data_IF_020517691694
#
_entry.id   IF_020517691694
#
_cell.length_a   1.000
_cell.length_b   1.000
_cell.length_c   1.000
_cell.angle_alpha   90.00
_cell.angle_beta   90.00
_cell.angle_gamma   90.00
#
_symmetry.space_group_name_H-M   'P 1'
#
loop_
_entity.id
_entity.type
_entity.pdbx_description
1 polymer ?
#
# COMPACT_ATOMS: atom_id res chain seq x y z
N UNK A 1 -17.75 1.21 40.47
CA UNK A 1 -16.34 0.73 39.30
C UNK A 1 -15.91 1.85 39.12
N UNK A 2 -14.88 2.71 38.93
CA UNK A 2 -14.35 3.19 37.64
C UNK A 2 -14.84 3.41 36.14
N UNK A 3 -15.05 4.56 36.11
CA UNK A 3 -16.11 4.35 34.89
C UNK A 3 -14.65 3.76 33.57
N UNK A 4 -15.30 3.39 32.56
CA UNK A 4 -14.00 2.42 31.54
C UNK A 4 -13.95 4.12 30.89
N UNK A 5 -12.75 5.04 30.44
CA UNK A 5 -12.82 5.80 29.81
C UNK A 5 -12.64 5.55 28.05
N UNK A 6 -12.89 4.41 27.71
CA UNK A 6 -12.96 4.36 26.43
C UNK A 6 -14.61 4.57 26.31
N UNK A 7 -15.42 4.20 27.20
CA UNK A 7 -16.45 4.79 26.66
C UNK A 7 -17.37 6.41 26.23
N UNK A 8 -16.70 6.84 26.84
CA UNK A 8 -16.76 8.39 27.25
C UNK A 8 -16.21 9.05 25.49
N UNK A 9 -14.76 8.22 24.89
CA UNK A 9 -14.57 8.23 23.87
C UNK A 9 -15.61 7.71 22.43
N UNK A 10 -16.01 6.54 22.85
CA UNK A 10 -17.29 6.12 22.16
C UNK A 10 -18.22 6.90 21.73
N UNK A 11 -18.50 7.43 22.94
CA UNK A 11 -19.69 8.56 22.70
C UNK A 11 -19.42 9.67 21.97
N UNK A 12 -18.23 10.30 22.44
CA UNK A 12 -17.81 11.77 22.11
C UNK A 12 -17.69 11.29 20.33
N UNK A 13 -16.90 10.53 19.78
CA UNK A 13 -17.23 9.80 18.21
C UNK A 13 -18.64 9.58 17.58
N UNK A 14 -19.17 9.06 18.22
CA UNK A 14 -21.00 8.98 17.71
C UNK A 14 -21.71 10.05 17.73
N UNK A 15 -21.20 11.32 18.36
CA UNK A 15 -22.04 12.88 18.56
C UNK A 15 -21.37 13.63 17.42
N UNK A 16 -19.59 12.97 16.95
CA UNK A 16 -18.95 13.78 16.08
C UNK A 16 -19.51 13.04 14.71
N UNK A 17 -19.87 11.59 14.93
CA UNK A 17 -20.50 11.10 13.27
C UNK A 17 -22.14 11.95 13.20
N UNK A 18 -22.62 12.42 13.87
CA UNK A 18 -23.90 13.38 14.20
C UNK A 18 -23.64 14.35 13.36
N UNK A 19 -22.73 15.30 13.95
CA UNK A 19 -22.47 16.65 13.62
C UNK A 19 -21.88 17.31 12.21
N UNK A 20 -20.39 16.06 12.35
CA UNK A 20 -19.22 16.18 11.53
C UNK A 20 -19.35 15.09 10.76
N UNK A 21 -19.78 14.16 10.88
CA UNK A 21 -19.84 12.81 9.87
C UNK A 21 -19.93 13.24 8.22
N UNK A 22 -19.12 12.50 7.35
CA UNK A 22 -19.22 13.05 5.88
C UNK A 22 -20.15 12.03 5.48
N UNK A 23 -20.89 12.57 4.72
CA UNK A 23 -22.21 11.37 4.12
C UNK A 23 -21.54 10.76 3.17
N UNK A 24 -21.87 9.25 2.77
CA UNK A 24 -21.17 8.54 1.96
C UNK A 24 -21.94 8.68 0.61
N UNK A 25 -21.45 7.85 0.06
CA UNK A 25 -22.78 6.78 -1.05
C UNK A 25 -23.53 5.93 -0.37
N UNK A 26 -24.83 5.92 -0.51
CA UNK A 26 -26.27 5.27 0.30
C UNK A 26 -26.47 5.73 2.17
N UNK A 27 -26.11 7.52 2.05
CA UNK A 27 -26.56 7.95 3.08
C UNK A 27 -25.91 7.57 4.44
N UNK A 28 -25.00 7.16 4.58
CA UNK A 28 -24.32 6.67 5.29
C UNK A 28 -23.26 7.50 5.72
N UNK A 29 -22.94 7.87 7.22
CA UNK A 29 -21.77 8.63 7.82
C UNK A 29 -20.76 8.09 8.12
N UNK A 30 -19.60 8.72 7.92
CA UNK A 30 -18.25 8.29 7.91
C UNK A 30 -17.85 9.06 8.59
N UNK A 31 -17.07 8.89 9.95
CA UNK A 31 -16.26 9.96 10.49
C UNK A 31 -14.86 10.38 10.54
N UNK A 32 -14.26 10.68 9.85
CA UNK A 32 -12.99 11.12 9.32
C UNK A 32 -11.84 10.40 10.08
N UNK A 33 -10.97 10.25 10.32
CA UNK A 33 -9.94 9.33 10.65
C UNK A 33 -9.41 10.36 12.07
N UNK A 34 -8.82 11.82 11.74
CA UNK A 34 -8.41 12.97 12.01
C UNK A 34 -8.91 12.64 13.38
N UNK A 35 -10.52 12.87 12.92
CA UNK A 35 -11.43 13.45 14.14
C UNK A 35 -11.56 12.76 15.48
N UNK A 36 -11.53 10.68 14.70
CA UNK A 36 -11.41 9.97 15.99
C UNK A 36 -10.21 9.88 16.32
N UNK A 37 -8.83 10.02 15.55
CA UNK A 37 -7.49 10.30 16.64
C UNK A 37 -7.66 11.22 17.09
N UNK A 38 -8.32 12.58 17.52
CA UNK A 38 -8.36 13.51 18.36
C UNK A 38 -9.12 13.27 19.07
N UNK A 39 -10.40 12.46 18.97
CA UNK A 39 -11.11 12.30 20.44
C UNK A 39 -10.24 11.01 21.00
N UNK A 40 -9.58 10.27 20.67
CA UNK A 40 -9.07 9.17 21.04
C UNK A 40 -7.99 10.54 22.05
N UNK A 41 -7.42 10.87 21.72
CA UNK A 41 -6.05 11.74 22.38
C UNK A 41 -6.45 12.92 23.78
N UNK A 42 -8.07 13.32 22.99
CA UNK A 42 -8.41 14.00 24.08
C UNK A 42 -8.60 13.22 25.75
N UNK A 43 -9.25 12.28 25.60
CA UNK A 43 -9.75 11.36 26.44
C UNK A 43 -8.59 10.44 27.07
N UNK A 44 -7.84 10.11 26.08
CA UNK A 44 -7.03 8.50 26.68
C UNK A 44 -5.98 9.46 27.10
N UNK A 45 -5.20 10.77 26.41
CA UNK A 45 -4.20 11.28 26.24
C UNK A 45 -2.98 10.50 25.81
N UNK A 46 -1.75 10.17 26.93
CA UNK A 46 -0.21 9.93 26.30
C UNK A 46 -0.15 8.67 26.79
N UNK A 47 -1.28 8.06 27.74
CA UNK A 47 -0.93 7.03 28.16
C UNK A 47 -1.16 5.66 27.12
N UNK A 48 -1.71 5.78 26.27
CA UNK A 48 -2.25 5.10 24.96
C UNK A 48 -0.95 5.36 23.71
N UNK A 49 -0.58 4.50 22.87
CA UNK A 49 0.50 4.22 22.34
C UNK A 49 -0.43 4.05 20.66
N UNK A 50 -0.02 4.70 19.54
CA UNK A 50 -0.24 4.47 18.43
C UNK A 50 1.13 4.29 17.45
N UNK A 51 1.21 3.09 16.89
CA UNK A 51 2.27 3.06 16.28
C UNK A 51 1.93 2.52 14.85
N UNK A 52 2.74 2.80 13.81
CA UNK A 52 2.62 2.09 12.68
C UNK A 52 3.75 1.66 11.79
N UNK A 53 3.74 0.53 10.93
CA UNK A 53 5.17 -0.27 10.70
C UNK A 53 4.32 -0.57 9.17
N UNK A 54 5.39 -0.11 8.57
CA UNK A 54 5.53 -1.06 7.38
C UNK A 54 5.79 -2.53 6.75
N UNK A 55 4.47 -3.09 6.58
CA UNK A 55 4.83 -4.69 6.79
C UNK A 55 5.27 -5.13 5.28
N UNK A 56 5.10 -4.18 4.20
CA UNK A 56 4.84 -4.59 2.56
C UNK A 56 5.44 -3.04 1.64
N UNK A 57 6.50 -2.65 1.01
CA UNK A 57 6.85 -1.60 -0.07
C UNK A 57 7.59 -2.08 -0.93
N UNK A 58 7.08 -2.68 -2.06
CA UNK A 58 8.05 -3.95 -3.51
C UNK A 58 7.81 -2.36 -3.96
N UNK A 59 7.86 -0.84 -4.22
CA UNK A 59 7.21 -0.57 -4.91
C UNK A 59 5.78 0.22 -6.03
N UNK A 60 5.19 -0.64 -6.29
CA UNK A 60 4.27 -1.47 -6.49
C UNK A 60 2.70 -1.52 -5.67
N UNK A 61 2.78 -2.05 -4.73
CA UNK A 61 1.95 -1.72 -3.20
C UNK A 61 2.71 -1.59 -1.93
N UNK A 62 1.86 -1.08 -1.03
CA UNK A 62 2.25 -0.62 0.34
C UNK A 62 1.48 -1.46 1.52
N UNK A 63 1.95 -1.81 2.06
CA UNK A 63 1.30 -2.72 3.22
C UNK A 63 1.48 -2.01 4.64
N UNK A 64 0.33 -1.24 5.59
CA UNK A 64 1.18 -0.98 6.68
C UNK A 64 0.10 -1.34 7.93
N UNK A 65 0.53 -2.14 8.66
CA UNK A 65 0.08 -2.08 10.06
C UNK A 65 -0.02 -0.95 11.37
N UNK A 66 -1.09 -0.37 11.60
CA UNK A 66 -1.43 0.40 12.89
C UNK A 66 -1.60 -0.46 13.92
N UNK A 67 -1.26 -0.14 15.11
CA UNK A 67 -0.94 -1.32 15.84
C UNK A 67 -1.75 -0.16 17.55
N UNK A 68 -2.47 -0.29 18.30
CA UNK A 68 -2.60 0.59 19.95
C UNK A 68 -2.35 -0.19 20.76
N UNK A 69 -1.76 0.64 22.01
CA UNK A 69 -0.88 0.09 23.13
C UNK A 69 -1.43 0.45 23.79
N UNK A 70 -2.01 0.11 25.47
CA UNK A 70 -1.96 0.77 26.24
C UNK A 70 -0.77 1.16 26.78
N UNK A 71 -0.87 1.74 28.61
CA UNK A 71 0.17 1.89 29.01
C UNK A 71 1.56 1.05 29.86
N UNK A 72 0.41 -0.56 29.71
CA UNK A 72 1.55 -1.65 30.27
C UNK A 72 2.15 -2.03 28.45
N UNK A 73 2.02 -1.21 27.34
CA UNK A 73 2.55 -1.93 26.14
C UNK A 73 1.86 -3.41 26.17
N UNK A 74 0.56 -3.42 26.37
CA UNK A 74 0.08 -4.47 25.46
C UNK A 74 -0.96 -4.04 24.61
N UNK A 75 -0.70 -4.77 23.58
CA UNK A 75 -1.74 -4.20 22.28
C UNK A 75 -3.28 -4.40 22.46
N UNK A 76 -4.26 -3.34 22.43
CA UNK A 76 -5.36 -3.15 22.94
C UNK A 76 -6.00 -3.33 21.43
N UNK A 77 -5.61 -2.91 20.20
CA UNK A 77 -6.13 -2.82 18.82
C UNK A 77 -4.81 -2.86 17.68
N UNK A 78 -5.87 -3.35 16.35
CA UNK A 78 -4.70 -3.24 15.69
C UNK A 78 -5.76 -2.90 14.00
N UNK A 79 -4.92 -2.35 13.12
CA UNK A 79 -5.52 -2.60 11.49
C UNK A 79 -4.79 -2.45 10.52
N UNK A 80 -5.25 -2.81 9.77
CA UNK A 80 -4.05 -3.46 8.30
C UNK A 80 -4.54 -2.28 7.01
N UNK A 81 -3.76 -1.77 6.18
CA UNK A 81 -4.47 -1.45 4.96
C UNK A 81 -3.28 -1.59 3.96
N UNK A 82 -3.87 -1.98 2.54
CA UNK A 82 -3.12 -1.85 1.43
C UNK A 82 -3.58 -0.66 0.65
N UNK A 83 -2.25 -0.38 -0.06
CA UNK A 83 -3.19 0.95 -1.14
C UNK A 83 -1.70 0.71 -2.12
N UNK A 84 -2.23 0.41 -3.47
CA UNK A 84 -1.48 -0.03 -4.95
C UNK A 84 -1.25 1.66 -5.35
N UNK A 85 -0.14 1.63 -5.42
CA UNK A 85 0.97 3.14 -6.08
C UNK A 85 0.23 3.54 -7.21
N UNK A 86 -0.27 4.23 -7.70
CA UNK A 86 -1.18 5.08 -8.85
C UNK A 86 -2.24 4.33 -9.21
N UNK A 87 -2.92 3.84 -8.38
CA UNK A 87 -4.61 3.86 -8.05
C UNK A 87 -5.22 4.57 -7.91
N UNK A 88 -5.95 5.45 -8.85
CA UNK A 88 -6.76 6.43 -8.21
C UNK A 88 -5.57 7.52 -8.74
N UNK A 89 -6.62 9.12 -7.90
CA UNK A 89 -6.21 9.97 -7.94
C UNK A 89 -4.73 10.07 -6.51
N UNK A 90 -5.24 10.20 -5.31
CA UNK A 90 -4.77 10.14 -4.26
C UNK A 90 -3.13 8.83 -4.26
N UNK A 91 -3.39 7.94 -4.21
CA UNK A 91 -2.46 7.03 -4.60
C UNK A 91 -1.23 7.12 -5.94
N UNK A 92 -1.86 8.18 -6.24
CA UNK A 92 -0.97 8.85 -7.70
C UNK A 92 0.65 9.01 -6.76
N UNK A 93 0.26 10.14 -6.01
CA UNK A 93 1.50 10.61 -5.21
C UNK A 93 1.67 9.86 -3.96
N UNK A 94 0.26 9.79 -3.33
CA UNK A 94 0.82 9.64 -1.20
C UNK A 94 0.19 8.17 -1.12
N UNK A 95 0.41 6.98 -1.69
CA UNK A 95 -0.15 5.75 -1.29
C UNK A 95 0.02 5.30 -0.22
N UNK A 96 1.40 5.91 0.55
CA UNK A 96 2.18 5.50 2.04
C UNK A 96 0.94 5.74 2.86
N UNK A 97 1.09 7.60 2.53
CA UNK A 97 0.21 8.11 3.65
C UNK A 97 -0.97 7.77 3.69
N UNK A 98 -1.64 7.01 2.74
CA UNK A 98 -2.82 6.71 2.32
C UNK A 98 -3.18 5.29 3.05
N UNK A 99 -2.23 4.99 2.73
CA UNK A 99 -1.99 3.13 3.78
C UNK A 99 -2.12 3.46 4.95
N UNK A 100 -1.40 4.53 5.82
CA UNK A 100 -0.99 5.16 7.02
C UNK A 100 -2.08 5.30 7.96
N UNK A 101 -3.21 6.30 7.08
CA UNK A 101 -4.38 7.04 7.72
C UNK A 101 -5.27 5.55 8.02
N UNK A 102 -5.57 4.83 6.52
CA UNK A 102 -6.57 3.70 6.99
C UNK A 102 -6.00 2.47 7.74
N UNK A 103 -5.28 2.67 8.08
CA UNK A 103 -4.63 1.37 8.40
C UNK A 103 -4.62 1.79 10.48
N UNK A 104 -4.68 3.25 10.43
CA UNK A 104 -4.78 3.93 11.89
C UNK A 104 -6.41 3.95 12.10
N UNK A 105 -7.14 4.50 11.10
CA UNK A 105 -8.84 4.10 11.08
C UNK A 105 -9.17 2.78 11.48
N UNK A 106 -8.99 1.57 10.67
CA UNK A 106 -9.05 0.41 11.18
C UNK A 106 -8.50 0.07 12.70
N UNK A 107 -7.55 0.41 13.05
CA UNK A 107 -7.35 -0.11 14.50
C UNK A 107 -7.79 1.05 14.93
N UNK A 108 -8.21 2.36 15.20
CA UNK A 108 -9.50 2.97 16.03
C UNK A 108 -10.84 2.35 16.02
N UNK A 109 -11.29 1.71 14.74
CA UNK A 109 -12.32 0.87 14.51
C UNK A 109 -12.27 -0.59 15.32
N UNK A 110 -11.37 -1.42 15.39
CA UNK A 110 -11.21 -2.27 16.66
C UNK A 110 -11.18 -1.82 18.14
N UNK A 111 -11.10 -0.60 18.25
CA UNK A 111 -11.58 -0.46 19.80
C UNK A 111 -12.99 -0.18 19.34
N UNK A 112 -13.97 0.09 18.79
CA UNK A 112 -14.81 0.79 18.45
C UNK A 112 -15.28 1.68 18.74
N UNK A 113 -14.05 2.85 17.77
CA UNK A 113 -13.61 3.29 17.45
C UNK A 113 -14.62 4.26 16.51
N UNK A 114 -15.40 3.59 15.73
CA UNK A 114 -15.69 3.78 14.32
C UNK A 114 -16.40 4.40 13.32
N UNK A 115 -17.03 4.80 14.84
CA UNK A 115 -17.88 6.25 14.38
C UNK A 115 -18.80 6.17 13.14
N UNK A 116 -19.70 5.15 13.19
CA UNK A 116 -20.44 5.33 12.03
C UNK A 116 -20.34 3.97 11.14
N UNK A 117 -19.62 4.23 9.84
CA UNK A 117 -19.08 3.09 8.77
C UNK A 117 -17.64 2.88 9.27
N UNK A 118 -17.62 1.18 8.80
CA UNK A 118 -16.29 0.96 9.30
C UNK A 118 -15.02 1.56 7.93
N UNK A 119 -15.34 1.04 6.84
CA UNK A 119 -14.69 1.83 5.76
C UNK A 119 -15.39 3.20 5.35
N UNK A 120 -14.01 3.85 4.51
CA UNK A 120 -14.32 5.23 3.92
C UNK A 120 -15.38 4.96 2.46
N UNK A 121 -16.02 5.76 2.09
CA UNK A 121 -16.05 5.54 0.75
C UNK A 121 -14.96 5.38 -0.08
N UNK A 122 -13.75 6.35 -0.18
CA UNK A 122 -12.52 5.87 -1.17
C UNK A 122 -12.24 4.41 -0.95
N UNK A 123 -12.31 3.50 0.44
CA UNK A 123 -12.08 2.24 0.67
C UNK A 123 -13.10 1.76 -0.44
N UNK A 124 -14.46 1.62 -0.32
CA UNK A 124 -15.41 1.02 -0.59
C UNK A 124 -15.11 0.88 -2.25
N UNK A 125 -14.72 2.35 -2.96
CA UNK A 125 -14.29 2.86 -4.42
C UNK A 125 -13.02 1.90 -4.58
N UNK A 126 -12.35 1.69 -3.75
CA UNK A 126 -11.04 0.62 -3.97
C UNK A 126 -11.40 -0.35 -4.05
N UNK A 127 -11.93 -0.93 -3.09
CA UNK A 127 -12.55 -2.66 -3.56
C UNK A 127 -13.36 -2.53 -5.09
N UNK A 128 -14.13 -1.37 -5.25
CA UNK A 128 -14.78 -1.94 -6.22
C UNK A 128 -14.10 -1.55 -7.38
N UNK A 129 -12.64 -0.55 -7.67
CA UNK A 129 -11.99 -0.94 -8.62
C UNK A 129 -11.33 -2.19 -8.63
N UNK A 130 -11.01 -2.86 -7.84
CA UNK A 130 -10.17 -3.98 -6.94
C UNK A 130 -10.67 -4.91 -8.02
N UNK A 131 -12.18 -5.07 -7.44
CA UNK A 131 -13.13 -6.44 -8.40
C UNK A 131 -13.61 -6.24 -9.62
N UNK A 132 -13.38 -4.99 -10.33
CA UNK A 132 -13.49 -4.51 -11.61
C UNK A 132 -12.38 -5.34 -12.54
N UNK A 133 -10.91 -4.31 -11.81
CA UNK A 133 -9.75 -4.84 -12.51
C UNK A 133 -9.40 -6.55 -12.54
N UNK A 134 -9.88 -7.23 -11.53
CA UNK A 134 -10.58 -8.73 -11.27
C UNK A 134 -11.40 -9.38 -12.12
N UNK A 135 -12.20 -8.53 -12.79
CA UNK A 135 -13.29 -8.97 -13.62
C UNK A 135 -12.76 -9.14 -15.28
N UNK A 136 -12.28 -7.89 -15.45
CA UNK A 136 -11.66 -7.27 -16.86
C UNK A 136 -10.37 -8.40 -17.16
N UNK A 137 -9.86 -9.28 -15.64
CA UNK A 137 -9.04 -10.15 -16.51
C UNK A 137 -9.92 -11.55 -16.87
N UNK A 138 -9.78 -11.97 -18.27
CA UNK A 138 -10.84 -13.09 -18.68
C UNK A 138 -9.92 -14.44 -17.87
N UNK A 139 -11.64 -14.90 -17.42
CA UNK A 139 -11.71 -16.00 -16.27
C UNK A 139 -10.80 -17.08 -17.18
N UNK A 140 -9.67 -17.26 -15.83
CA UNK A 140 -8.66 -18.76 -16.18
C UNK A 140 -9.66 -19.94 -16.76
N UNK A 141 -9.96 -19.95 -17.94
CA UNK A 141 -10.00 -21.36 -18.09
C UNK A 141 -9.42 -22.62 -17.16
N UNK A 142 -10.18 -23.65 -17.02
CA UNK A 142 -10.03 -24.34 -15.58
C UNK A 142 -8.52 -24.61 -15.51
N UNK A 143 -8.08 -24.60 -14.44
CA UNK A 143 -6.66 -25.03 -13.82
C UNK A 143 -6.22 -25.88 -14.93
N UNK A 144 -5.22 -25.64 -15.88
CA UNK A 144 -3.69 -26.28 -16.21
C UNK A 144 -2.92 -25.99 -15.25
N UNK A 145 -2.40 -27.18 -14.79
CA UNK A 145 -1.20 -27.25 -14.45
C UNK A 145 -0.22 -26.05 -14.47
N UNK A 146 0.37 -25.04 -13.32
CA UNK A 146 1.53 -24.38 -13.23
C UNK A 146 2.28 -25.15 -13.76
N UNK A 147 3.20 -25.82 -14.96
CA UNK A 147 4.28 -25.65 -15.54
C UNK A 147 5.30 -24.59 -14.40
N UNK A 148 6.16 -25.42 -13.82
CA UNK A 148 7.11 -24.40 -12.77
C UNK A 148 7.93 -23.49 -14.14
N UNK A 149 8.13 -23.25 -15.17
CA UNK A 149 8.96 -22.55 -16.15
C UNK A 149 8.43 -21.14 -15.54
N UNK A 150 9.33 -20.38 -15.39
CA UNK A 150 9.49 -19.12 -14.96
C UNK A 150 8.95 -18.29 -16.29
N UNK A 151 7.79 -17.14 -16.36
CA UNK A 151 7.32 -16.60 -16.84
C UNK A 151 8.59 -15.85 -17.75
N UNK A 152 8.99 -15.39 -18.63
CA UNK A 152 9.50 -14.90 -20.00
C UNK A 152 9.65 -13.49 -18.83
N UNK A 153 8.98 -13.00 -18.74
CA UNK A 153 9.85 -11.66 -18.41
C UNK A 153 10.11 -11.88 -16.56
N UNK A 154 10.37 -12.77 -16.34
CA UNK A 154 10.50 -12.77 -14.88
C UNK A 154 11.92 -13.40 -15.04
N UNK A 155 12.23 -14.49 -15.90
CA UNK A 155 13.43 -15.05 -16.40
C UNK A 155 14.16 -13.85 -17.06
N UNK A 156 13.75 -12.70 -17.66
CA UNK A 156 14.63 -11.43 -18.38
C UNK A 156 15.03 -10.56 -16.98
N UNK A 157 14.15 -10.81 -15.54
CA UNK A 157 14.57 -9.97 -14.56
C UNK A 157 15.12 -10.41 -13.93
N UNK A 158 15.67 -11.87 -13.73
CA UNK A 158 16.61 -12.81 -13.21
C UNK A 158 17.93 -12.30 -14.00
N UNK A 159 17.86 -12.23 -15.49
CA UNK A 159 19.13 -12.23 -16.23
C UNK A 159 19.82 -10.68 -16.13
N UNK A 160 18.76 -9.81 -15.91
CA UNK A 160 19.31 -8.48 -15.33
C UNK A 160 20.06 -8.34 -14.11
N UNK A 161 19.10 -8.97 -13.19
CA UNK A 161 19.91 -9.37 -11.73
C UNK A 161 21.34 -9.62 -11.64
N UNK A 162 21.40 -11.21 -12.63
CA UNK A 162 22.59 -11.56 -12.40
C UNK A 162 23.36 -10.83 -13.11
N UNK A 163 23.36 -10.07 -14.54
CA UNK A 163 23.81 -9.30 -14.98
C UNK A 163 25.09 -8.35 -14.35
N UNK A 164 23.75 -7.17 -13.62
CA UNK A 164 23.82 -6.18 -12.86
C UNK A 164 25.29 -6.58 -11.71
N UNK A 165 25.01 -7.81 -11.42
CA UNK A 165 26.19 -8.28 -9.65
C UNK A 165 27.67 -8.34 -10.55
N UNK A 166 27.21 -8.65 -11.66
CA UNK A 166 28.88 -8.91 -12.21
C UNK A 166 29.14 -7.66 -13.47
N UNK A 167 28.49 -6.94 -13.53
CA UNK A 167 28.90 -5.33 -13.91
C UNK A 167 30.03 -4.67 -13.09
N UNK A 168 30.90 -4.63 -13.79
CA UNK A 168 31.78 -3.32 -13.08
C UNK A 168 32.30 -2.02 -13.74
N UNK A 169 32.04 -1.54 -14.95
CA UNK A 169 32.12 -0.78 -15.39
C UNK A 169 30.69 -0.73 -16.37
N UNK A 170 31.24 1.52 -16.50
CA UNK A 170 29.69 1.73 -17.45
C UNK A 170 29.87 1.48 -18.55
N UNK A 171 31.05 1.16 -19.14
CA UNK A 171 31.20 0.73 -20.48
C UNK A 171 30.40 -0.99 -20.51
N UNK A 172 30.95 -1.81 -20.02
CA UNK A 172 29.87 -3.50 -20.03
C UNK A 172 28.42 -3.00 -19.49
N UNK A 173 28.29 -2.39 -18.75
CA UNK A 173 26.50 -1.80 -18.64
C UNK A 173 25.99 -1.23 -19.98
N UNK A 174 26.66 -0.26 -20.70
CA UNK A 174 26.28 0.07 -21.86
C UNK A 174 26.28 -0.87 -23.02
N UNK A 175 27.52 -1.46 -22.81
CA UNK A 175 27.14 -2.66 -24.01
C UNK A 175 26.15 -3.64 -24.00
N UNK A 176 25.81 -4.08 -22.68
CA UNK A 176 24.80 -5.17 -22.34
C UNK A 176 23.41 -4.53 -22.85
N UNK A 177 23.00 -2.91 -22.26
CA UNK A 177 21.75 -2.27 -22.70
C UNK A 177 22.00 -1.87 -24.57
N UNK A 178 23.03 -2.09 -25.16
CA UNK A 178 22.67 -2.12 -26.34
C UNK A 178 22.53 -2.89 -26.97
N UNK A 179 22.99 -4.16 -26.36
CA UNK A 179 22.27 -4.91 -27.30
C UNK A 179 21.08 -5.36 -27.66
N UNK A 180 20.46 -5.82 -29.06
CA UNK A 180 19.69 -5.21 -29.97
C UNK A 180 18.93 -6.39 -29.54
N UNK A 181 18.70 -7.45 -28.98
CA UNK A 181 17.96 -8.46 -28.28
C UNK A 181 17.43 -8.23 -27.39
N UNK A 182 18.37 -7.53 -26.47
CA UNK A 182 17.99 -6.86 -25.28
C UNK A 182 17.09 -6.00 -24.98
N UNK A 183 17.41 -4.75 -25.94
CA UNK A 183 16.05 -3.78 -26.39
C UNK A 183 15.17 -3.69 -26.50
N UNK A 184 14.68 -5.03 -28.02
CA UNK A 184 13.80 -5.57 -28.39
C UNK A 184 12.59 -6.40 -27.35
N UNK A 185 13.33 -7.11 -26.48
CA UNK A 185 12.75 -7.84 -25.02
C UNK A 185 11.97 -6.86 -24.01
N UNK A 186 13.21 -5.87 -24.09
CA UNK A 186 12.61 -5.04 -23.24
C UNK A 186 11.32 -4.10 -23.95
N UNK A 187 11.20 -3.35 -24.71
CA UNK A 187 10.09 -2.97 -25.46
C UNK A 187 9.06 -4.08 -25.58
N UNK A 188 9.06 -5.35 -25.76
CA UNK A 188 8.08 -5.98 -26.10
C UNK A 188 7.78 -6.53 -24.09
N UNK A 189 8.50 -6.34 -23.37
CA UNK A 189 7.83 -6.37 -21.70
C UNK A 189 7.44 -4.97 -21.60
N UNK A 190 7.45 -3.80 -21.86
CA UNK A 190 7.06 -2.34 -21.48
C UNK A 190 5.28 -2.74 -22.46
N UNK A 191 5.62 -3.32 -23.57
CA UNK A 191 4.40 -3.65 -23.96
C UNK A 191 3.08 -4.48 -23.65
N UNK A 192 3.39 -5.79 -22.63
CA UNK A 192 3.24 -6.85 -21.96
C UNK A 192 2.64 -6.66 -20.61
N UNK A 193 3.87 -6.16 -20.10
CA UNK A 193 3.77 -6.10 -18.56
C UNK A 193 4.99 -4.98 -18.09
N UNK A 194 4.04 -3.79 -17.90
CA UNK A 194 4.68 -2.62 -17.55
C UNK A 194 4.99 -2.09 -16.37
N UNK A 195 4.60 -3.12 -15.80
CA UNK A 195 4.95 -3.09 -14.06
C UNK A 195 6.48 -4.23 -14.09
N UNK A 196 6.81 -5.04 -14.42
CA UNK A 196 8.08 -5.85 -14.89
C UNK A 196 9.20 -4.80 -15.53
N UNK A 197 8.86 -4.01 -16.45
CA UNK A 197 9.62 -3.10 -17.25
C UNK A 197 9.62 -1.81 -16.11
N UNK A 198 9.18 -1.57 -15.28
CA UNK A 198 9.68 -0.61 -14.71
C UNK A 198 10.95 -1.04 -13.48
N UNK A 199 10.34 -2.08 -13.26
CA UNK A 199 11.18 -2.82 -12.34
C UNK A 199 12.56 -2.73 -12.57
N UNK A 200 12.88 -3.61 -14.32
CA UNK A 200 14.10 -3.77 -14.99
C UNK A 200 14.42 -2.48 -14.76
N UNK A 201 14.03 -1.25 -15.65
CA UNK A 201 14.42 0.23 -15.56
C UNK A 201 15.12 0.21 -14.22
N UNK A 202 14.58 0.38 -13.51
CA UNK A 202 14.90 1.26 -12.21
C UNK A 202 16.43 0.53 -11.69
N UNK A 203 16.38 -0.99 -12.17
CA UNK A 203 17.77 -1.65 -11.83
C UNK A 203 18.62 -1.13 -12.68
N UNK A 204 18.32 -0.81 -13.92
CA UNK A 204 19.48 -0.26 -14.67
C UNK A 204 19.97 1.12 -14.55
N UNK A 205 19.32 1.75 -13.73
CA UNK A 205 19.07 2.99 -14.10
C UNK A 205 19.86 3.51 -12.11
N UNK A 206 19.77 2.57 -11.76
CA UNK A 206 20.27 2.76 -10.32
C UNK A 206 22.19 2.50 -10.58
N UNK A 207 22.09 1.56 -11.59
CA UNK A 207 23.20 0.64 -11.81
C UNK A 207 24.29 1.65 -12.92
N UNK A 208 23.84 2.29 -13.85
CA UNK A 208 24.34 3.70 -14.20
C UNK A 208 24.63 4.54 -13.45
N UNK A 209 24.21 4.87 -12.75
CA UNK A 209 24.25 6.18 -11.77
C UNK A 209 25.40 5.64 -10.86
N UNK A 210 25.11 4.51 -10.40
CA UNK A 210 26.92 4.08 -9.53
C UNK A 210 28.04 4.15 -10.33
N UNK A 211 27.75 3.46 -11.60
CA UNK A 211 29.02 3.18 -12.68
C UNK A 211 29.46 4.67 -13.09
N UNK A 212 28.54 5.97 -13.46
CA UNK A 212 29.05 6.77 -13.86
C UNK A 212 30.51 7.35 -13.59
N UNK A 213 31.57 7.69 -14.19
CA UNK A 213 33.06 8.02 -13.88
C UNK A 213 32.28 9.76 -13.13
N UNK A 214 32.80 9.67 -11.72
CA UNK A 214 32.22 10.75 -11.01
C UNK A 214 33.95 11.45 -11.75
N UNK A 215 33.17 12.86 -12.57
CA UNK A 215 34.26 13.67 -13.40
C UNK A 215 35.06 14.89 -12.07
#
# INVERSE_FOLDING_TARGET
MAENPLNNVMDFVNELNKSHGVTQRGGKKYTQVVHRMEAFRRFLGLDYGVDTQIMVDDGHRVVIKATISNNNGNQIGSGMAEEIRGDGHVNKTSALENAETSAIGRALSSLGLAGGEYASSNEMDAVTRKSEALQTTPTPAPTEEKSDEPNEWEALLREIDVKMKNTKTHKDLKDFMNGGHFKERMAAMQAADPHKYHIARDILVRMNTKLKPQG
#
